data_IF_224786416430
#
_entry.id   IF_224786416430
#
_cell.length_a   1.000
_cell.length_b   1.000
_cell.length_c   1.000
_cell.angle_alpha   90.00
_cell.angle_beta   90.00
_cell.angle_gamma   90.00
#
_symmetry.space_group_name_H-M   'P 1'
#
loop_
_entity.id
_entity.type
_entity.pdbx_description
1 polymer ?
#
# COMPACT_ATOMS: atom_id res chain seq x y z
N UNK A 1 31.82 -17.50 -21.44
CA UNK A 1 33.18 -16.61 -20.49
C UNK A 1 32.45 -16.55 -19.00
N UNK A 2 33.23 -16.96 -17.96
CA UNK A 2 33.06 -17.06 -16.56
C UNK A 2 33.44 -16.14 -16.05
N UNK A 3 32.49 -15.25 -15.61
CA UNK A 3 32.28 -14.16 -14.01
C UNK A 3 32.58 -14.34 -12.98
N UNK A 4 33.69 -14.06 -12.28
CA UNK A 4 33.02 -14.66 -10.18
C UNK A 4 32.79 -13.27 -10.06
N UNK A 5 31.97 -13.16 -9.15
CA UNK A 5 31.39 -11.89 -8.26
C UNK A 5 31.38 -12.34 -6.88
N UNK A 6 31.34 -11.23 -6.08
CA UNK A 6 31.59 -11.27 -4.51
C UNK A 6 30.35 -10.56 -4.11
N UNK A 7 29.63 -11.23 -2.94
CA UNK A 7 28.60 -10.98 -2.48
C UNK A 7 28.37 -11.47 -1.20
N UNK A 8 27.85 -10.94 -0.25
CA UNK A 8 27.35 -11.11 1.00
C UNK A 8 26.12 -11.21 1.35
N UNK A 9 25.69 -11.92 2.56
CA UNK A 9 24.91 -13.02 2.52
C UNK A 9 23.65 -11.91 3.57
N UNK A 10 22.72 -11.27 3.17
CA UNK A 10 21.75 -10.32 3.91
C UNK A 10 21.09 -11.03 4.86
N UNK A 11 21.11 -12.67 4.47
CA UNK A 11 19.62 -13.47 4.84
C UNK A 11 19.87 -13.79 6.30
N UNK A 12 21.31 -13.60 7.06
CA UNK A 12 21.75 -14.00 8.05
C UNK A 12 22.08 -13.03 9.25
N UNK A 13 21.91 -12.82 10.15
CA UNK A 13 23.13 -12.03 10.80
C UNK A 13 24.70 -12.26 10.95
N UNK A 14 24.81 -13.59 10.87
CA UNK A 14 26.54 -13.51 10.35
C UNK A 14 26.95 -13.34 9.18
N UNK A 15 25.69 -12.96 8.19
CA UNK A 15 26.86 -12.06 6.86
C UNK A 15 27.95 -12.62 6.11
N UNK A 16 27.61 -14.02 5.81
CA UNK A 16 28.58 -15.38 5.37
C UNK A 16 29.08 -14.48 4.10
N UNK A 17 30.27 -14.06 3.59
CA UNK A 17 30.60 -14.06 2.70
C UNK A 17 30.83 -14.91 1.65
N UNK A 18 29.83 -14.90 0.34
CA UNK A 18 29.66 -15.45 -0.86
C UNK A 18 30.53 -15.38 -2.14
N UNK A 19 30.98 -16.44 -3.15
CA UNK A 19 31.36 -16.24 -4.27
C UNK A 19 30.42 -16.47 -4.90
N UNK A 20 29.96 -16.28 -5.92
CA UNK A 20 29.35 -17.00 -7.34
C UNK A 20 30.18 -16.74 -8.25
N UNK A 21 30.31 -18.11 -9.10
CA UNK A 21 30.57 -18.15 -10.54
C UNK A 21 29.56 -17.77 -11.40
N UNK A 22 29.54 -17.11 -12.57
CA UNK A 22 28.80 -17.11 -13.43
C UNK A 22 29.05 -16.85 -14.59
N UNK A 23 28.11 -17.97 -15.46
CA UNK A 23 28.86 -18.59 -17.18
C UNK A 23 27.41 -18.57 -17.74
N UNK A 24 27.40 -17.44 -18.69
CA UNK A 24 26.76 -16.95 -19.71
C UNK A 24 25.48 -16.77 -19.04
N UNK A 25 25.36 -15.84 -17.93
CA UNK A 25 24.43 -14.78 -17.38
C UNK A 25 24.15 -16.13 -16.17
N UNK A 26 24.14 -17.39 -15.86
CA UNK A 26 23.57 -18.37 -15.15
C UNK A 26 24.34 -18.62 -13.94
N UNK A 27 24.28 -18.26 -12.68
CA UNK A 27 24.82 -18.26 -11.68
C UNK A 27 24.95 -20.25 -11.48
N UNK A 28 26.48 -20.49 -12.09
CA UNK A 28 26.85 -22.39 -11.78
C UNK A 28 26.48 -22.56 -10.49
N UNK A 29 27.80 -22.09 -10.03
CA UNK A 29 28.33 -22.09 -8.36
C UNK A 29 28.61 -21.30 -7.52
N UNK A 30 28.06 -21.78 -6.45
CA UNK A 30 28.09 -20.45 -5.25
C UNK A 30 29.07 -21.56 -3.99
N UNK A 31 30.12 -20.11 -3.59
CA UNK A 31 30.81 -21.09 -2.22
C UNK A 31 31.26 -20.08 -1.31
N UNK A 32 31.25 -20.44 -0.27
CA UNK A 32 31.05 -19.69 0.92
C UNK A 32 29.79 -19.81 2.19
N UNK A 33 29.05 -20.61 1.95
CA UNK A 33 27.53 -20.58 2.36
C UNK A 33 28.28 -21.81 3.10
N UNK A 34 27.75 -21.09 5.01
CA UNK A 34 27.76 -21.64 6.32
C UNK A 34 26.04 -22.67 5.81
N UNK A 35 25.18 -21.90 5.35
CA UNK A 35 23.89 -22.54 5.14
C UNK A 35 23.57 -22.61 3.36
N UNK A 36 21.57 -23.47 3.93
CA UNK A 36 21.30 -23.61 2.66
C UNK A 36 20.68 -22.12 2.01
N UNK A 37 20.23 -20.87 2.61
CA UNK A 37 19.62 -20.01 2.69
C UNK A 37 21.12 -19.28 1.33
N UNK A 38 22.38 -18.91 1.57
CA UNK A 38 23.36 -18.80 0.85
C UNK A 38 23.03 -18.75 -0.74
N UNK A 39 23.32 -19.88 -1.04
CA UNK A 39 23.13 -20.45 -2.64
C UNK A 39 21.99 -19.64 -3.37
N UNK A 40 20.79 -19.81 -2.47
CA UNK A 40 19.64 -19.22 -3.13
C UNK A 40 19.49 -17.81 -3.13
N UNK A 41 19.79 -16.93 -2.20
CA UNK A 41 19.85 -15.80 -2.05
C UNK A 41 21.42 -15.01 -2.99
N UNK A 42 22.31 -15.66 -3.27
CA UNK A 42 23.23 -15.32 -4.05
C UNK A 42 22.76 -15.80 -5.73
N UNK A 43 22.05 -16.82 -6.30
CA UNK A 43 21.72 -17.20 -7.36
C UNK A 43 20.47 -15.79 -7.70
N UNK A 44 19.69 -15.53 -6.48
CA UNK A 44 18.75 -14.08 -6.68
C UNK A 44 19.36 -13.27 -7.02
N UNK A 45 19.59 -12.37 -6.48
CA UNK A 45 20.79 -11.12 -6.33
C UNK A 45 21.61 -11.12 -7.48
N UNK A 46 21.97 -12.22 -7.99
CA UNK A 46 23.01 -12.08 -9.11
C UNK A 46 22.43 -11.80 -10.32
N UNK A 47 21.13 -12.90 -10.66
CA UNK A 47 20.10 -12.75 -11.74
C UNK A 47 18.77 -11.93 -11.92
N UNK A 48 18.39 -11.39 -10.99
CA UNK A 48 17.63 -10.65 -10.46
C UNK A 48 17.53 -10.00 -8.96
N UNK A 49 17.88 -8.66 -9.12
CA UNK A 49 17.82 -8.29 -7.42
C UNK A 49 16.57 -7.79 -7.11
N UNK A 50 15.84 -8.51 -5.74
CA UNK A 50 14.40 -7.90 -5.57
C UNK A 50 14.40 -6.93 -4.80
N UNK A 51 13.77 -6.33 -4.25
CA UNK A 51 13.39 -5.38 -3.25
C UNK A 51 12.01 -5.44 -2.52
N UNK A 52 11.38 -4.87 -1.67
CA UNK A 52 10.75 -4.50 -1.23
C UNK A 52 10.45 -3.04 -0.97
N UNK A 53 9.31 -2.04 -2.08
CA UNK A 53 9.62 -0.82 -1.69
C UNK A 53 8.53 -0.51 -0.72
N UNK A 54 9.29 1.11 0.31
CA UNK A 54 8.36 1.55 0.93
C UNK A 54 9.13 3.00 0.62
N UNK A 55 7.65 4.01 0.89
CA UNK A 55 7.48 5.46 0.32
C UNK A 55 6.69 5.66 0.77
N UNK A 56 6.65 7.37 1.29
CA UNK A 56 5.56 8.13 1.73
C UNK A 56 4.67 8.72 0.89
N UNK A 57 3.33 8.85 0.80
CA UNK A 57 2.57 9.26 -0.36
C UNK A 57 1.84 10.69 0.52
N UNK A 58 1.91 11.80 -0.44
CA UNK A 58 1.34 12.59 -0.34
C UNK A 58 -0.47 12.74 -0.20
N UNK A 59 -1.28 12.62 0.82
CA UNK A 59 -2.60 12.68 0.61
C UNK A 59 -3.53 13.52 0.82
N UNK A 60 -4.07 14.84 0.00
CA UNK A 60 -4.66 15.81 -0.32
C UNK A 60 -5.73 15.95 1.40
N UNK A 61 -5.53 16.84 1.83
CA UNK A 61 -6.22 17.05 3.43
C UNK A 61 -5.92 16.13 4.31
N UNK A 62 -5.03 15.33 4.55
CA UNK A 62 -4.60 14.73 5.52
C UNK A 62 -3.43 15.45 6.21
N UNK A 63 -3.39 15.43 7.53
CA UNK A 63 -2.35 15.85 8.76
C UNK A 63 -1.36 15.44 8.30
N UNK A 64 -0.75 14.19 7.90
CA UNK A 64 0.09 13.68 7.75
C UNK A 64 0.37 12.85 6.31
N UNK A 65 1.79 12.37 5.87
CA UNK A 65 2.00 11.49 4.72
C UNK A 65 1.30 10.35 5.05
N UNK A 66 0.87 9.26 3.68
CA UNK A 66 0.37 7.71 3.63
C UNK A 66 1.97 7.42 3.92
N UNK A 67 1.89 6.17 4.89
CA UNK A 67 3.15 5.10 4.66
C UNK A 67 2.48 4.00 3.38
N UNK A 68 3.18 3.73 2.76
CA UNK A 68 2.90 2.62 1.84
C UNK A 68 3.62 1.90 1.86
N UNK A 69 4.04 0.16 1.46
CA UNK A 69 4.55 -0.48 0.85
C UNK A 69 4.00 -1.44 -0.41
N UNK A 70 5.12 -1.97 -1.21
CA UNK A 70 4.54 -3.04 -2.36
C UNK A 70 4.44 -4.55 -1.52
N UNK A 71 3.38 -5.10 -1.67
CA UNK A 71 2.59 -6.14 -1.22
C UNK A 71 3.55 -7.25 -1.61
N UNK A 72 4.61 -7.42 -2.61
CA UNK A 72 5.46 -8.22 -3.14
C UNK A 72 6.79 -7.34 -3.17
N UNK A 73 7.84 -7.89 -3.35
CA UNK A 73 9.32 -7.88 -3.75
C UNK A 73 9.56 -7.07 -5.37
N UNK A 74 10.22 -6.09 -5.85
CA UNK A 74 9.84 -5.87 -7.02
C UNK A 74 11.14 -6.01 -7.77
N UNK A 75 11.73 -5.91 -8.86
CA UNK A 75 12.97 -6.28 -9.50
C UNK A 75 13.54 -4.60 -9.68
N UNK A 76 14.68 -4.69 -9.24
CA UNK A 76 15.47 -3.39 -8.30
C UNK A 76 15.39 -2.35 -9.54
N UNK A 77 15.69 -2.56 -10.95
CA UNK A 77 15.21 -1.92 -11.95
C UNK A 77 14.17 -0.98 -12.06
N UNK A 78 12.98 -1.43 -11.63
CA UNK A 78 11.58 -0.79 -11.82
C UNK A 78 11.47 -0.06 -10.28
N UNK A 79 12.56 -0.06 -9.23
CA UNK A 79 12.56 0.59 -7.96
C UNK A 79 11.87 1.96 -8.44
N UNK A 80 12.62 2.86 -9.42
CA UNK A 80 12.95 4.70 -9.83
C UNK A 80 11.19 4.60 -10.22
N UNK A 81 10.67 3.58 -11.40
CA UNK A 81 9.29 4.15 -11.84
C UNK A 81 8.08 3.78 -11.06
N UNK A 82 8.28 3.08 -9.83
CA UNK A 82 7.62 2.54 -8.89
C UNK A 82 7.68 3.70 -8.08
N UNK A 83 8.61 4.40 -7.48
CA UNK A 83 8.71 5.70 -6.71
C UNK A 83 7.46 6.88 -7.68
N UNK A 84 8.08 6.98 -8.92
CA UNK A 84 7.44 8.05 -9.42
C UNK A 84 5.74 7.75 -9.56
N UNK A 85 5.03 6.37 -9.99
CA UNK A 85 3.96 6.05 -10.05
C UNK A 85 3.41 6.16 -8.86
N UNK A 86 4.13 5.61 -7.63
CA UNK A 86 3.11 6.44 -6.36
C UNK A 86 3.50 7.72 -5.97
N UNK A 87 4.14 8.58 -6.43
CA UNK A 87 4.57 10.17 -6.17
C UNK A 87 3.19 10.69 -7.13
N UNK A 88 2.98 10.24 -8.37
CA UNK A 88 1.82 10.72 -8.97
C UNK A 88 0.80 10.42 -8.78
N UNK A 89 0.43 8.94 -7.60
CA UNK A 89 -0.70 9.14 -7.34
C UNK A 89 -1.76 9.62 -6.24
N UNK A 90 -2.68 9.88 -6.06
CA UNK A 90 -3.12 10.71 -4.95
C UNK A 90 -4.99 9.82 -4.17
N UNK A 91 -4.48 9.11 -3.40
CA UNK A 91 -5.81 8.54 -2.86
C UNK A 91 -6.79 9.07 -2.17
N UNK A 92 -7.76 9.04 -2.14
CA UNK A 92 -8.98 9.62 -1.15
C UNK A 92 -8.93 9.50 0.00
N UNK A 93 -9.70 9.99 1.01
CA UNK A 93 -9.58 9.62 2.56
C UNK A 93 -11.04 9.24 2.90
N UNK A 94 -11.33 8.31 3.62
CA UNK A 94 -10.34 7.76 4.78
C UNK A 94 -9.63 6.73 4.13
N UNK A 95 -8.18 6.45 4.24
CA UNK A 95 -7.45 5.55 4.26
C UNK A 95 -7.30 4.43 5.66
N UNK A 96 -7.62 2.77 5.01
CA UNK A 96 -7.00 1.76 5.85
C UNK A 96 -5.98 1.50 6.07
N UNK A 97 -5.56 0.89 6.96
CA UNK A 97 -4.15 -0.31 7.30
C UNK A 97 -4.72 -1.50 6.20
N UNK A 98 -3.55 -1.74 5.73
CA UNK A 98 -3.61 -2.96 4.86
C UNK A 98 -4.93 -2.81 3.13
N UNK A 99 -4.94 -1.66 2.79
CA UNK A 99 -5.88 -1.03 1.65
C UNK A 99 -5.03 -0.98 0.73
N UNK A 100 -4.99 -1.26 -0.07
CA UNK A 100 -4.86 -1.73 -1.19
C UNK A 100 -4.96 0.11 -2.21
N UNK A 101 -3.69 0.70 -2.25
CA UNK A 101 -3.98 2.13 -2.88
C UNK A 101 -3.34 2.11 -4.68
N UNK A 102 -3.19 0.94 -4.81
CA UNK A 102 -3.06 1.09 -6.28
C UNK A 102 -2.34 -0.33 -6.86
N UNK A 103 -3.33 -0.97 -7.97
CA UNK A 103 -2.85 -2.23 -8.04
C UNK A 103 -2.20 -2.85 -8.70
N UNK A 104 -1.34 -2.12 -9.58
CA UNK A 104 0.21 -2.53 -10.46
C UNK A 104 0.76 -1.88 -10.14
N UNK A 105 2.06 -1.57 -9.49
CA UNK A 105 3.16 -0.84 -10.05
C UNK A 105 3.58 -0.69 -10.67
N UNK A 106 3.93 0.21 -11.71
CA UNK A 106 5.29 -0.18 -13.32
C UNK A 106 4.70 -1.29 -14.12
N UNK A 107 3.54 -1.83 -13.78
CA UNK A 107 3.39 -2.75 -14.82
C UNK A 107 4.21 -4.13 -14.54
N UNK A 108 3.87 -4.08 -13.20
CA UNK A 108 4.76 -5.55 -12.18
C UNK A 108 3.63 -6.38 -11.50
N UNK A 109 2.18 -6.39 -11.70
CA UNK A 109 1.24 -7.24 -11.19
C UNK A 109 1.36 -6.95 -9.48
N UNK A 110 1.92 -6.45 -9.39
CA UNK A 110 2.46 -5.70 -7.66
C UNK A 110 1.51 -4.73 -6.96
N UNK A 111 0.40 -5.16 -5.95
CA UNK A 111 0.14 -3.83 -5.24
C UNK A 111 0.74 -3.31 -4.42
N UNK A 112 0.44 -1.93 -4.33
CA UNK A 112 0.70 -1.39 -3.20
C UNK A 112 -0.30 -0.54 -1.79
N UNK A 113 0.30 -1.45 -0.98
CA UNK A 113 -0.59 -1.41 0.66
C UNK A 113 -0.25 0.01 1.57
N UNK A 114 -1.37 0.20 2.42
CA UNK A 114 -0.95 1.41 3.25
C UNK A 114 -0.75 0.32 4.68
N UNK A 115 0.75 1.19 4.83
CA UNK A 115 0.63 0.53 6.38
C UNK A 115 0.31 0.84 7.30
N UNK A 116 -0.63 2.36 7.59
CA UNK A 116 -1.12 2.98 8.42
C UNK A 116 -2.52 3.83 8.18
N UNK A 117 -3.59 3.77 8.99
CA UNK A 117 -4.33 4.25 9.16
C UNK A 117 -4.58 5.87 9.00
N UNK A 118 -5.14 6.47 7.61
CA UNK A 118 -5.52 7.79 7.58
C UNK A 118 -7.03 8.70 7.85
N UNK A 119 -7.27 8.72 8.69
CA UNK A 119 -8.72 9.56 9.00
C UNK A 119 -9.28 10.35 8.17
N UNK A 120 -10.52 10.64 7.61
CA UNK A 120 -10.89 11.57 6.47
C UNK A 120 -10.93 13.31 7.50
N UNK A 121 -10.23 14.08 7.22
CA UNK A 121 -10.28 15.84 7.73
C UNK A 121 -11.79 15.22 8.27
N UNK A 122 -12.02 16.10 9.45
CA UNK A 122 -13.58 16.55 9.81
C UNK A 122 -14.35 17.49 9.03
N UNK A 123 -15.27 17.48 8.51
CA UNK A 123 -16.10 18.38 7.72
C UNK A 123 -16.48 19.33 8.77
N UNK A 124 -15.48 20.15 8.47
CA UNK A 124 -16.11 21.76 8.90
C UNK A 124 -16.95 21.80 7.97
N UNK A 125 -18.29 21.97 8.48
CA UNK A 125 -19.57 22.63 8.51
C UNK A 125 -19.25 23.92 8.87
N UNK A 126 -18.96 24.60 7.99
CA UNK A 126 -18.89 26.61 7.78
C UNK A 126 -20.61 26.88 8.22
N UNK A 127 -21.02 26.58 9.16
CA UNK A 127 -22.92 27.02 9.85
C UNK A 127 -22.09 28.55 9.30
N UNK A 128 -23.14 28.90 8.50
CA UNK A 128 -23.17 30.38 8.37
C UNK A 128 -23.23 30.94 9.84
N UNK A 129 -22.69 31.52 10.09
CA UNK A 129 -22.76 32.16 11.78
C UNK A 129 -23.82 32.99 11.99
N UNK A 130 -25.31 32.51 12.37
CA UNK A 130 -26.77 33.05 12.20
C UNK A 130 -26.50 34.40 13.00
N UNK A 131 -26.80 35.19 12.52
CA UNK A 131 -26.98 36.61 12.98
C UNK A 131 -27.71 36.23 13.67
N UNK A 132 -27.61 37.03 15.49
CA UNK A 132 -28.06 36.62 16.46
C UNK A 132 -29.20 37.97 16.36
N UNK A 133 -29.98 37.17 15.81
CA UNK A 133 -31.69 38.08 15.11
C UNK A 133 -32.66 37.35 16.62
N UNK A 134 -32.66 37.92 17.79
CA UNK A 134 -33.49 38.12 18.57
C UNK A 134 -34.80 38.12 18.57
N UNK A 135 -35.76 36.76 18.69
CA UNK A 135 -37.06 36.70 18.49
C UNK A 135 -37.12 35.21 19.10
N UNK A 136 -37.76 35.31 20.62
CA UNK A 136 -38.90 35.50 20.85
C UNK A 136 -40.25 34.58 20.09
N UNK A 137 -40.43 33.33 21.18
CA UNK A 137 -41.13 32.28 21.12
C UNK A 137 -42.38 31.96 20.17
N UNK A 138 -42.57 30.89 20.45
CA UNK A 138 -43.59 30.42 19.69
C UNK A 138 -43.21 29.54 17.86
N UNK A 139 -43.47 28.05 17.88
CA UNK A 139 -44.45 27.62 18.50
C UNK A 139 -46.11 26.69 17.16
N UNK A 140 -45.12 25.78 16.89
CA UNK A 140 -46.19 24.49 16.12
C UNK A 140 -46.51 24.25 14.48
N UNK A 141 -46.57 23.38 14.10
CA UNK A 141 -47.14 23.02 12.74
C UNK A 141 -45.96 22.86 11.33
N UNK A 142 -45.93 21.57 11.21
CA UNK A 142 -45.86 20.63 10.27
C UNK A 142 -45.66 21.10 8.70
N UNK A 143 -45.21 20.48 8.07
CA UNK A 143 -45.58 19.84 6.72
C UNK A 143 -44.45 18.69 5.86
N UNK A 144 -45.03 17.84 4.99
CA UNK A 144 -44.01 16.74 4.83
C UNK A 144 -44.51 17.28 3.18
N UNK A 145 -43.19 17.08 2.15
CA UNK A 145 -43.51 16.73 0.46
C UNK A 145 -42.06 16.19 0.37
N UNK A 146 -42.03 15.26 -0.43
CA UNK A 146 -40.99 14.47 -0.85
C UNK A 146 -41.15 15.18 -2.73
N UNK A 147 -39.78 14.81 -3.13
CA UNK A 147 -39.65 13.95 -4.30
C UNK A 147 -38.56 13.31 -4.82
N UNK A 148 -38.55 12.71 -5.26
CA UNK A 148 -37.50 11.57 -5.59
C UNK A 148 -37.87 11.49 -7.60
N UNK A 149 -36.77 10.77 -8.29
CA UNK A 149 -35.68 10.77 -8.43
C UNK A 149 -35.11 11.15 -9.59
N UNK A 150 -33.56 11.22 -10.10
CA UNK A 150 -33.29 11.27 -11.30
C UNK A 150 -32.22 10.14 -11.29
N UNK A 151 -32.26 9.11 -12.36
CA UNK A 151 -31.07 8.38 -12.58
C UNK A 151 -29.66 8.73 -13.46
N UNK A 152 -29.37 8.16 -14.35
CA UNK A 152 -27.83 7.28 -13.92
C UNK A 152 -26.90 7.10 -15.09
N UNK A 153 -25.73 6.80 -15.01
CA UNK A 153 -24.80 6.04 -13.59
C UNK A 153 -23.45 5.70 -14.38
N UNK A 154 -22.31 5.62 -13.16
CA UNK A 154 -21.47 4.33 -14.13
C UNK A 154 -20.35 4.14 -12.94
N UNK A 155 -20.83 2.51 -12.31
CA UNK A 155 -19.46 1.42 -11.89
C UNK A 155 -18.72 1.86 -10.71
N UNK A 156 -19.20 2.46 -9.39
CA UNK A 156 -18.27 2.27 -8.90
C UNK A 156 -18.84 0.54 -7.53
N UNK A 157 -17.92 -0.38 -8.08
CA UNK A 157 -17.94 -1.41 -7.09
C UNK A 157 -17.84 -1.57 -5.64
N UNK A 158 -19.45 -2.19 -5.43
CA UNK A 158 -19.99 -2.15 -4.04
C UNK A 158 -19.22 -2.95 -3.19
N UNK A 159 -18.52 -2.91 -2.25
CA UNK A 159 -17.82 -3.73 -1.00
C UNK A 159 -19.39 -4.47 -0.79
N UNK A 160 -19.03 -6.17 -1.08
CA UNK A 160 -20.25 -6.93 -0.37
C UNK A 160 -19.86 -6.60 1.15
N UNK A 161 -21.06 -6.37 1.81
CA UNK A 161 -20.89 -6.41 3.46
C UNK A 161 -21.21 -7.88 3.78
N UNK A 162 -20.13 -9.16 3.82
CA UNK A 162 -20.42 -10.36 4.23
C UNK A 162 -20.58 -10.38 5.89
N UNK A 163 -21.60 -11.24 6.35
CA UNK A 163 -22.25 -10.70 7.59
C UNK A 163 -21.49 -11.56 8.84
N UNK A 164 -20.74 -10.93 9.65
CA UNK A 164 -19.83 -11.23 10.78
C UNK A 164 -20.74 -11.80 11.76
N UNK A 165 -21.44 -13.33 11.18
CA UNK A 165 -21.87 -14.09 12.30
C UNK A 165 -21.08 -14.34 13.20
N UNK A 166 -22.01 -13.65 15.08
CA UNK A 166 -20.53 -13.63 15.89
C UNK A 166 -20.35 -15.44 15.95
N UNK A 167 -18.48 -15.54 16.39
CA UNK A 167 -18.27 -16.80 17.10
C UNK A 167 -17.32 -16.41 17.81
N UNK A 168 -17.23 -15.41 19.16
CA UNK A 168 -16.19 -15.26 20.18
C UNK A 168 -15.82 -16.97 20.66
N UNK A 169 -14.55 -17.50 19.72
CA UNK A 169 -14.27 -18.62 20.31
C UNK A 169 -13.46 -18.76 21.38
N UNK A 170 -13.50 -18.85 22.31
CA UNK A 170 -12.60 -19.52 23.31
C UNK A 170 -11.64 -20.33 23.02
N UNK A 171 -10.67 -20.59 23.39
CA UNK A 171 -9.42 -21.47 23.72
C UNK A 171 -8.12 -21.02 23.40
N UNK A 172 -6.96 -20.56 23.92
CA UNK A 172 -6.75 -21.21 24.93
C UNK A 172 -6.00 -20.76 26.15
#
# INVERSE_FOLDING_TARGET
MSTTREITCIGCPIGCALTATIVDGVVTDVTGNECGRGPAYARQECVRPERMVTALMFVPGASRPLSVKTARPVPKDKIKDCLEAIRQTRPALPVRIGQVVLVDVAGTGVPVVATCDLAAPARVVITPLARVASAACAGAAAAAAGTKPRREAKGVVTAVADKQDGRCCARK
#
